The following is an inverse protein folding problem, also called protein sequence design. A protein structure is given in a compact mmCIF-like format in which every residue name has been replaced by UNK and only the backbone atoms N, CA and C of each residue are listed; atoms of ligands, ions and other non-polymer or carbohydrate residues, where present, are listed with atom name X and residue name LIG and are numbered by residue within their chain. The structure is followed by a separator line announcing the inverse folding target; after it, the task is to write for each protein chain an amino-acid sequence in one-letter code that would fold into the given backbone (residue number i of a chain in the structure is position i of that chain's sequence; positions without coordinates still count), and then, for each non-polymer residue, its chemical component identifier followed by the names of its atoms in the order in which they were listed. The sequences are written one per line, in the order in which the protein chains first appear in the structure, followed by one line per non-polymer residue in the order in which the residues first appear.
data_IF_013386227762
#
_entry.id   IF_013386227762
#
_cell.length_a   1.000
_cell.length_b   1.000
_cell.length_c   1.000
_cell.angle_alpha   90.00
_cell.angle_beta   90.00
_cell.angle_gamma   90.00
#
_symmetry.space_group_name_H-M   'P 1'
#
loop_
_entity.id
_entity.type
_entity.pdbx_description
1 polymer ?
#
# COMPACT_ATOMS: atom_id res chain seq x y z
N UNK A 1 2.62 5.52 12.13
CA UNK A 1 3.08 5.74 10.38
C UNK A 1 2.04 6.56 9.90
N UNK A 2 2.97 7.40 9.23
CA UNK A 2 2.09 8.67 8.18
C UNK A 2 1.80 7.60 6.82
N UNK A 3 0.87 8.04 6.34
CA UNK A 3 0.30 7.37 5.48
C UNK A 3 -0.08 8.47 4.11
N UNK A 4 1.06 8.59 3.04
CA UNK A 4 0.59 9.37 1.83
C UNK A 4 -0.91 8.86 0.86
N UNK A 5 -1.52 9.92 0.77
CA UNK A 5 -3.09 9.23 -0.19
C UNK A 5 -3.35 10.04 -1.59
N UNK A 6 -3.24 9.12 -2.08
CA UNK A 6 -3.58 10.34 -4.00
C UNK A 6 -4.62 9.63 -4.03
N UNK A 7 -5.74 9.91 -4.57
CA UNK A 7 -7.04 9.70 -4.81
C UNK A 7 -7.49 9.04 -5.94
N UNK A 8 -6.97 9.70 -7.08
CA UNK A 8 -7.06 10.12 -8.39
C UNK A 8 -5.81 10.20 -9.15
N UNK A 9 -4.53 9.30 -9.75
CA UNK A 9 -3.91 8.88 -9.98
C UNK A 9 -3.27 8.62 -11.52
N UNK A 10 -2.89 9.09 -12.52
CA UNK A 10 -2.86 8.47 -14.17
C UNK A 10 -1.41 7.55 -13.29
N UNK A 11 -1.90 6.29 -13.91
CA UNK A 11 -1.44 5.05 -13.82
C UNK A 11 0.55 5.09 -14.84
N UNK A 12 0.60 6.13 -15.36
CA UNK A 12 2.05 6.73 -15.71
C UNK A 12 2.53 7.60 -14.84
N UNK A 13 2.32 8.45 -13.94
CA UNK A 13 2.41 9.22 -13.09
C UNK A 13 2.75 8.47 -11.30
N UNK A 14 2.13 7.30 -11.58
CA UNK A 14 2.79 6.63 -10.29
C UNK A 14 3.85 6.10 -9.94
N UNK A 15 4.60 5.92 -10.91
CA UNK A 15 6.26 5.42 -10.83
C UNK A 15 6.79 6.60 -10.49
N UNK A 16 6.38 7.95 -10.64
CA UNK A 16 7.03 8.87 -9.95
C UNK A 16 6.77 9.76 -8.57
N UNK A 17 5.48 8.89 -7.98
CA UNK A 17 5.53 9.36 -6.69
C UNK A 17 5.65 7.80 -5.87
N UNK A 18 6.24 7.25 -6.24
CA UNK A 18 6.88 6.32 -5.50
C UNK A 18 8.15 5.76 -5.45
N UNK A 19 9.09 5.26 -4.44
CA UNK A 19 10.32 5.56 -4.17
C UNK A 19 10.88 4.65 -5.42
N UNK A 20 12.50 4.90 -5.51
CA UNK A 20 12.71 4.14 -6.84
C UNK A 20 12.47 2.41 -7.34
N UNK A 21 12.77 1.76 -5.56
CA UNK A 21 12.86 0.86 -5.43
C UNK A 21 11.01 0.18 -5.66
N UNK A 22 10.41 0.64 -6.00
CA UNK A 22 9.09 0.35 -6.12
C UNK A 22 8.31 0.67 -7.52
N UNK A 23 9.07 1.15 -8.19
CA UNK A 23 8.93 1.94 -9.87
C UNK A 23 8.76 0.51 -10.56
N UNK A 24 8.63 -0.61 -10.91
CA UNK A 24 8.55 -1.73 -11.95
C UNK A 24 7.49 -2.51 -11.49
N UNK A 25 7.69 -2.24 -9.97
CA UNK A 25 7.05 -3.35 -9.35
C UNK A 25 4.93 -2.70 -8.93
N UNK A 26 4.97 -1.00 -9.17
CA UNK A 26 4.12 -0.29 -9.13
C UNK A 26 3.52 0.31 -11.09
N UNK A 27 4.70 -0.37 -12.12
CA UNK A 27 4.29 -0.03 -13.31
C UNK A 27 3.06 -1.72 -13.36
N UNK A 28 4.46 -2.75 -13.39
CA UNK A 28 3.60 -4.33 -13.47
C UNK A 28 1.78 -4.24 -12.74
N UNK A 29 1.68 -4.33 -11.60
CA UNK A 29 1.14 -3.95 -10.84
C UNK A 29 -0.30 -2.97 -11.38
N UNK A 30 0.12 -2.17 -12.38
CA UNK A 30 -1.11 -1.53 -13.08
C UNK A 30 -1.07 -1.54 -14.08
N UNK A 31 -0.44 -2.07 -14.73
CA UNK A 31 -0.16 -2.27 -16.36
C UNK A 31 0.26 -1.15 -17.39
N UNK A 32 0.58 0.08 -16.54
CA UNK A 32 0.78 1.41 -16.82
C UNK A 32 -0.23 2.32 -17.48
N UNK A 33 -1.66 1.73 -17.32
CA UNK A 33 -2.86 2.54 -17.77
C UNK A 33 -3.76 2.95 -16.69
N UNK A 34 -4.95 3.52 -17.13
CA UNK A 34 -5.81 3.76 -16.04
C UNK A 34 -5.60 5.48 -14.90
N UNK A 35 -6.39 5.13 -14.37
CA UNK A 35 -6.22 5.71 -12.62
C UNK A 35 -7.09 5.08 -11.54
N UNK A 36 -5.48 5.59 -11.19
CA UNK A 36 -5.47 4.56 -9.79
C UNK A 36 -5.79 5.59 -8.06
N UNK A 37 -5.81 5.31 -7.42
CA UNK A 37 -5.70 5.76 -5.78
C UNK A 37 -4.57 4.89 -4.94
N UNK A 38 -3.80 5.95 -4.60
CA UNK A 38 -2.68 5.78 -4.71
C UNK A 38 -2.47 5.49 -2.79
N UNK A 39 -2.50 4.46 -2.03
CA UNK A 39 -1.92 4.29 -0.69
C UNK A 39 -0.28 4.04 -0.33
N UNK A 40 0.27 5.07 0.24
CA UNK A 40 1.81 5.15 0.17
C UNK A 40 1.93 5.31 1.03
N UNK A 41 2.39 3.84 1.98
CA UNK A 41 2.63 3.57 3.99
C UNK A 41 4.16 3.77 4.12
N UNK A 42 4.49 3.80 4.84
CA UNK A 42 5.93 3.91 5.38
C UNK A 42 6.99 2.68 4.78
N UNK A 43 7.80 2.98 4.49
CA UNK A 43 9.34 2.29 3.43
C UNK A 43 10.31 2.53 3.75
N UNK A 44 10.71 2.14 5.11
CA UNK A 44 12.12 2.38 5.56
C UNK A 44 12.32 0.41 5.68
N UNK A 45 13.41 0.50 5.55
CA UNK A 45 13.91 -1.18 5.09
C UNK A 45 13.33 -2.31 6.36
N UNK A 46 13.17 -1.58 7.85
CA UNK A 46 12.25 -2.24 8.98
C UNK A 46 10.67 -1.91 8.82
N UNK A 47 10.27 -1.08 8.06
CA UNK A 47 9.13 -0.89 8.40
C UNK A 47 7.97 -2.35 7.94
N UNK A 48 7.13 -2.94 9.18
CA UNK A 48 5.97 -3.46 8.67
C UNK A 48 4.90 -2.26 9.00
N UNK A 49 3.65 -3.05 8.16
CA UNK A 49 2.31 -2.04 7.77
C UNK A 49 0.97 -3.01 8.36
N UNK A 50 0.90 -2.53 9.97
CA UNK A 50 -0.16 -3.48 10.26
C UNK A 50 -1.30 -2.52 9.39
N UNK A 51 -2.57 -4.24 10.31
CA UNK A 51 -3.64 -3.49 9.81
C UNK A 51 -4.26 -2.29 10.25
N UNK A 52 -4.31 -1.49 11.48
CA UNK A 52 -4.62 -0.25 12.01
C UNK A 52 -4.08 0.67 10.65
N UNK A 53 -3.05 1.17 10.34
CA UNK A 53 -3.27 2.38 9.44
C UNK A 53 -3.60 2.27 7.89
N UNK A 54 -3.79 0.77 7.56
CA UNK A 54 -4.59 0.47 6.43
C UNK A 54 -5.93 0.66 6.49
N UNK A 55 -6.52 0.49 7.32
CA UNK A 55 -7.74 0.83 7.70
C UNK A 55 -8.55 2.35 7.87
N UNK A 56 -7.70 2.78 8.43
CA UNK A 56 -7.60 4.42 8.33
C UNK A 56 -7.75 5.13 7.34
N UNK A 57 -6.62 4.66 6.51
CA UNK A 57 -6.05 5.01 5.69
C UNK A 57 -7.91 4.66 4.11
N UNK A 58 -7.65 3.80 3.96
CA UNK A 58 -9.31 3.33 3.51
C UNK A 58 -10.08 3.92 3.61
N UNK A 59 -10.54 4.11 5.06
CA UNK A 59 -11.49 5.42 5.47
C UNK A 59 -11.18 7.09 4.62
N UNK A 60 -10.28 7.26 5.50
CA UNK A 60 -9.94 8.53 3.98
C UNK A 60 -10.26 8.61 3.08
N UNK A 61 -9.57 7.84 1.84
CA UNK A 61 -9.82 7.92 0.41
C UNK A 61 -10.98 8.25 0.22
N UNK A 62 -11.89 7.72 1.01
CA UNK A 62 -13.77 7.92 0.83
C UNK A 62 -14.05 7.25 -0.52
N UNK A 63 -13.48 7.64 -1.53
CA UNK A 63 -14.22 6.73 -3.05
C UNK A 63 -12.70 6.45 -3.48
N UNK A 64 -12.51 5.53 -3.78
CA UNK A 64 -11.13 4.26 -5.18
C UNK A 64 -11.78 5.51 -6.31
N UNK A 65 -10.71 5.17 -6.60
CA UNK A 65 -10.37 5.69 -8.62
C UNK A 65 -10.98 4.23 -9.03
N UNK A 66 -11.24 4.96 -10.15
CA UNK A 66 -12.39 3.69 -11.28
C UNK A 66 -11.42 2.56 -11.81
N UNK A 67 -9.86 2.64 -11.46
CA UNK A 67 -9.46 1.02 -11.78
C UNK A 67 -8.71 0.88 -10.27
N UNK A 68 -9.28 1.57 -9.50
CA UNK A 68 -8.94 0.55 -7.71
C UNK A 68 -7.57 1.20 -7.45
N UNK A 69 -7.41 0.51 -6.25
CA UNK A 69 -6.74 1.33 -4.95
C UNK A 69 -5.16 0.45 -5.19
N UNK A 70 -4.23 1.23 -5.09
CA UNK A 70 -2.73 0.53 -5.19
C UNK A 70 -1.59 1.14 -3.91
N UNK A 71 -1.87 -0.45 -2.54
CA UNK A 71 -1.37 0.15 -1.80
C UNK A 71 0.30 -0.46 -1.49
N UNK A 72 1.00 0.45 -1.66
CA UNK A 72 2.38 0.69 -1.14
C UNK A 72 3.22 0.79 -0.39
N UNK A 73 4.23 -0.64 0.13
CA UNK A 73 4.74 -0.86 1.73
C UNK A 73 6.20 -1.24 1.86
N UNK A 74 6.94 -1.73 2.50
CA UNK A 74 7.71 -2.19 2.90
C UNK A 74 7.33 -3.58 3.00
N UNK A 75 7.03 -3.84 4.15
CA UNK A 75 6.47 -5.36 4.43
C UNK A 75 4.79 -4.95 4.83
N UNK A 76 3.73 -6.12 4.74
CA UNK A 76 2.16 -6.16 5.10
C UNK A 76 2.22 -6.85 5.95
N UNK A 77 1.96 -7.07 7.14
CA UNK A 77 1.16 -7.96 8.09
C UNK A 77 -0.24 -8.72 7.27
N UNK A 78 -0.30 -10.16 7.50
CA UNK A 78 -1.83 -11.20 6.80
C UNK A 78 -2.79 -10.24 6.99
N UNK A 79 -2.78 -9.25 8.42
CA UNK A 79 -4.56 -8.75 8.56
C UNK A 79 -4.23 -7.83 7.89
N UNK A 80 -3.19 -6.66 7.38
CA UNK A 80 -3.30 -5.51 6.69
C UNK A 80 -3.53 -6.41 4.92
N UNK A 81 -2.83 -6.95 4.93
CA UNK A 81 -3.15 -7.79 3.57
C UNK A 81 -4.50 -8.18 3.41
N UNK A 82 -5.49 -8.93 4.51
CA UNK A 82 -6.70 -9.52 4.00
C UNK A 82 -7.43 -8.32 4.02
N UNK A 83 -7.36 -7.01 4.68
CA UNK A 83 -8.02 -5.60 4.79
C UNK A 83 -7.72 -5.11 2.77
N UNK A 84 -6.80 -5.13 2.75
CA UNK A 84 -6.30 -4.54 1.24
C UNK A 84 -7.29 -5.44 0.16
N UNK A 85 -7.20 -6.98 0.18
CA UNK A 85 -7.81 -7.47 -0.47
C UNK A 85 -9.56 -7.61 -0.35
N UNK A 86 -10.03 -7.69 1.05
CA UNK A 86 -11.21 -6.91 0.78
C UNK A 86 -11.77 -5.65 0.01
N UNK A 87 -10.66 -5.17 0.23
CA UNK A 87 -10.96 -3.73 0.25
C UNK A 87 -10.92 -3.29 -2.10
N UNK A 88 -10.44 -4.84 -2.70
CA UNK A 88 -9.63 -5.46 -4.04
C UNK A 88 -8.48 -3.71 -4.45
N UNK A 89 -7.91 -3.86 -3.11
CA UNK A 89 -7.10 -3.14 -2.98
C UNK A 89 -5.85 -4.00 -3.94
N UNK A 90 -4.68 -3.39 -4.79
CA UNK A 90 -3.59 -4.21 -5.10
C UNK A 90 -2.44 -3.72 -4.41
N UNK A 91 -1.44 -4.72 -3.44
CA UNK A 91 -0.40 -5.10 -2.51
C UNK A 91 0.68 -5.14 -3.41
N UNK A 92 1.53 -3.82 -3.41
CA UNK A 92 2.84 -3.77 -3.71
C UNK A 92 3.73 -3.97 -2.53
N UNK A 93 4.78 -5.15 -2.18
CA UNK A 93 5.30 -4.97 -1.07
C UNK A 93 6.78 -4.76 -1.37
N UNK A 94 8.11 -4.51 -0.49
CA UNK A 94 9.03 -4.37 -1.30
C UNK A 94 9.41 -5.71 -0.61
N UNK A 95 9.06 -6.42 0.34
CA UNK A 95 9.68 -7.62 0.88
C UNK A 95 8.66 -8.39 1.30
N UNK A 96 8.56 -9.91 0.81
CA UNK A 96 7.50 -10.51 1.50
C UNK A 96 8.16 -11.31 2.86
N UNK A 97 7.81 -11.35 3.74
CA UNK A 97 8.02 -11.49 5.39
C UNK A 97 6.67 -11.82 5.74
N UNK A 98 6.80 -12.97 6.79
CA UNK A 98 5.40 -13.37 7.61
C UNK A 98 5.38 -12.77 8.51
N UNK A 99 4.53 -12.04 8.48
CA UNK A 99 4.50 -10.80 9.45
C UNK A 99 2.54 -10.69 10.05
N UNK A 100 2.31 -10.66 11.45
CA UNK A 100 0.84 -10.74 12.07
C UNK A 100 1.02 -9.34 12.81
N UNK A 101 -0.09 -8.66 13.18
CA UNK A 101 -0.29 -7.86 13.42
C UNK A 101 0.19 -7.57 15.18
N UNK A 102 0.25 -8.88 15.50
CA UNK A 102 0.32 -9.13 16.71
C UNK A 102 2.00 -9.13 17.07
N UNK A 103 2.69 -9.97 15.91
CA UNK A 103 4.00 -9.96 16.22
C UNK A 103 4.59 -8.50 15.64
N UNK A 104 4.04 -7.80 15.09
CA UNK A 104 4.44 -6.21 14.65
C UNK A 104 4.37 -5.23 16.30
N UNK A 105 3.24 -5.77 16.88
CA UNK A 105 3.07 -4.69 17.97
C UNK A 105 4.16 -5.14 18.86
N UNK A 106 4.98 -6.55 19.04
CA UNK A 106 5.36 -7.08 20.04
C UNK A 106 7.01 -7.05 19.78
N UNK A 107 7.28 -6.18 18.66
CA UNK A 107 8.43 -5.18 18.16
C UNK A 107 8.41 -3.97 18.86
N UNK A 108 7.32 -3.26 18.73
CA UNK A 108 7.03 -1.72 18.97
C UNK A 108 7.24 -1.80 20.87
N UNK A 109 7.08 -2.60 21.40
CA UNK A 109 7.46 -2.36 22.42
C UNK A 109 8.76 -2.96 22.84
#
# INVERSE_FOLDING_TARGET
MKVTIRPAVPAEKLAHMVPPAYRDAVQAATGGSGTWSLLLFAHSPRDVVPSPPVRKSMRRLKMPAPDGILAVGTVFTEEALALLEEAGARAVAFRKAKWTDESARARQL
#
